data_IF_331869056452
#
_entry.id   IF_331869056452
#
_cell.length_a   1.000
_cell.length_b   1.000
_cell.length_c   1.000
_cell.angle_alpha   90.00
_cell.angle_beta   90.00
_cell.angle_gamma   90.00
#
_symmetry.space_group_name_H-M   'P 1'
#
loop_
_entity.id
_entity.type
_entity.pdbx_description
1 polymer ?
#
# COMPACT_ATOMS: atom_id res chain seq x y z
N UNK A 1 -41.06 2.20 -42.98
CA UNK A 1 -40.37 3.49 -42.21
C UNK A 1 -38.89 3.24 -41.51
N UNK A 2 -39.16 1.80 -40.77
CA UNK A 2 -37.82 1.99 -39.70
C UNK A 2 -36.67 1.54 -39.77
N UNK A 3 -36.32 1.33 -41.15
CA UNK A 3 -34.75 0.82 -41.56
C UNK A 3 -33.45 2.00 -41.24
N UNK A 4 -33.85 3.15 -41.49
CA UNK A 4 -32.88 4.32 -41.11
C UNK A 4 -32.88 4.52 -39.93
N UNK A 5 -33.99 4.39 -38.76
CA UNK A 5 -33.83 4.62 -37.34
C UNK A 5 -33.12 3.61 -36.48
N UNK A 6 -33.26 2.32 -36.93
CA UNK A 6 -32.27 1.33 -36.67
C UNK A 6 -30.92 1.48 -36.76
N UNK A 7 -30.68 1.84 -37.38
CA UNK A 7 -29.05 1.86 -37.90
C UNK A 7 -28.75 3.12 -37.43
N UNK A 8 -29.38 4.35 -37.20
CA UNK A 8 -29.00 5.47 -36.51
C UNK A 8 -29.08 5.04 -34.85
N UNK A 9 -29.65 4.19 -34.16
CA UNK A 9 -29.93 3.30 -32.79
C UNK A 9 -28.34 2.51 -32.83
N UNK A 10 -28.19 1.80 -33.46
CA UNK A 10 -26.79 1.12 -33.77
C UNK A 10 -25.86 1.56 -33.71
N UNK A 11 -25.89 2.68 -34.76
CA UNK A 11 -24.55 4.06 -34.45
C UNK A 11 -24.30 4.70 -33.45
N UNK A 12 -25.44 4.87 -32.54
CA UNK A 12 -25.06 5.75 -31.48
C UNK A 12 -24.77 4.50 -30.18
N UNK A 13 -24.79 3.06 -30.64
CA UNK A 13 -25.10 2.04 -29.41
C UNK A 13 -23.09 2.01 -29.45
N UNK A 14 -22.99 2.08 -31.04
CA UNK A 14 -21.53 1.38 -31.07
C UNK A 14 -20.46 2.89 -30.76
N UNK A 15 -20.85 4.06 -30.99
CA UNK A 15 -20.14 4.82 -30.40
C UNK A 15 -19.74 4.82 -28.70
N UNK A 16 -21.13 4.85 -27.98
CA UNK A 16 -21.05 4.16 -26.04
C UNK A 16 -19.85 3.40 -25.85
N UNK A 17 -19.93 2.02 -26.88
CA UNK A 17 -18.77 1.39 -26.93
C UNK A 17 -17.50 1.49 -26.74
N UNK A 18 -17.32 2.43 -27.16
CA UNK A 18 -15.66 2.80 -27.39
C UNK A 18 -15.55 4.11 -25.76
N UNK A 19 -16.32 4.82 -24.82
CA UNK A 19 -16.23 4.82 -23.75
C UNK A 19 -15.29 4.72 -22.49
N UNK A 20 -15.29 3.09 -22.84
CA UNK A 20 -14.97 2.44 -21.57
C UNK A 20 -13.45 2.52 -20.84
N UNK A 21 -14.09 3.36 -19.45
CA UNK A 21 -13.09 3.45 -18.46
C UNK A 21 -11.70 2.65 -18.07
N UNK A 22 -10.64 2.27 -17.88
CA UNK A 22 -9.92 1.17 -17.39
C UNK A 22 -9.86 1.73 -16.08
N UNK A 23 -9.49 0.74 -14.85
CA UNK A 23 -9.45 0.81 -13.66
C UNK A 23 -8.56 -0.31 -13.03
N UNK A 24 -7.53 0.28 -12.80
CA UNK A 24 -6.41 -0.95 -12.33
C UNK A 24 -6.51 -0.97 -11.03
N UNK A 25 -6.23 -2.44 -10.49
CA UNK A 25 -7.27 -2.99 -9.19
C UNK A 25 -5.91 -3.90 -8.99
N UNK A 26 -5.52 -3.59 -7.72
CA UNK A 26 -4.38 -4.36 -7.00
C UNK A 26 -5.19 -5.05 -6.08
N UNK A 27 -5.21 -6.59 -6.26
CA UNK A 27 -5.42 -7.79 -5.65
C UNK A 27 -4.89 -8.37 -4.61
N UNK A 28 -5.04 -8.63 -3.53
CA UNK A 28 -4.19 -9.67 -2.91
C UNK A 28 -5.15 -11.27 -2.70
N UNK A 29 -4.70 -11.94 -3.33
CA UNK A 29 -5.64 -13.07 -3.71
C UNK A 29 -7.11 -12.62 -3.85
N UNK A 30 -8.34 -12.75 -3.71
CA UNK A 30 -9.62 -12.43 -4.37
C UNK A 30 -10.33 -11.21 -3.57
N UNK A 31 -9.45 -10.93 -2.86
CA UNK A 31 -9.62 -9.22 -1.68
C UNK A 31 -9.14 -8.25 -2.68
N UNK A 32 -9.67 -7.39 -3.00
CA UNK A 32 -9.22 -6.06 -3.64
C UNK A 32 -8.85 -4.83 -2.65
N UNK A 33 -7.42 -4.81 -2.78
CA UNK A 33 -6.53 -4.00 -1.62
C UNK A 33 -6.98 -2.32 -2.07
N UNK A 34 -6.34 -1.93 -2.92
CA UNK A 34 -6.54 -0.76 -3.94
C UNK A 34 -6.95 -0.35 -5.50
N UNK A 35 -7.69 0.59 -6.10
CA UNK A 35 -8.07 0.94 -7.14
C UNK A 35 -7.66 2.09 -7.44
N UNK A 36 -6.71 2.55 -8.47
CA UNK A 36 -6.47 3.75 -9.47
C UNK A 36 -7.19 3.24 -10.32
N UNK A 37 -7.85 5.01 -10.63
CA UNK A 37 -8.29 5.22 -11.41
C UNK A 37 -8.02 6.64 -12.76
N UNK A 38 -8.22 6.80 -13.55
CA UNK A 38 -7.63 7.84 -14.40
C UNK A 38 -7.71 9.78 -12.94
N UNK A 39 -6.04 9.87 -13.16
CA UNK A 39 -5.88 11.27 -12.37
C UNK A 39 -5.29 10.79 -10.68
N UNK A 40 -5.51 9.65 -10.68
CA UNK A 40 -4.82 8.95 -9.43
C UNK A 40 -3.36 8.93 -9.62
N UNK A 41 -2.84 9.15 -8.06
CA UNK A 41 -1.22 9.23 -8.23
C UNK A 41 -1.11 7.48 -7.84
N UNK A 42 0.04 7.11 -8.35
CA UNK A 42 0.62 6.19 -8.70
C UNK A 42 2.17 5.95 -8.59
N UNK A 43 2.89 5.02 -7.35
CA UNK A 43 3.68 4.33 -7.27
C UNK A 43 4.20 3.23 -7.55
N UNK A 44 5.09 2.51 -8.34
CA UNK A 44 5.81 1.43 -8.27
C UNK A 44 6.83 0.96 -8.94
N UNK A 45 7.14 -0.35 -8.34
CA UNK A 45 8.53 -0.42 -8.98
C UNK A 45 8.89 -0.74 -10.46
N UNK A 46 9.25 -0.98 -11.16
CA UNK A 46 9.69 -1.57 -12.35
C UNK A 46 10.43 -2.35 -12.02
N UNK A 47 10.41 -3.72 -12.96
CA UNK A 47 11.46 -5.41 -13.43
C UNK A 47 12.60 -5.05 -12.84
N UNK A 48 12.79 -3.61 -13.30
CA UNK A 48 14.60 -3.18 -13.76
C UNK A 48 14.92 -2.42 -12.50
N UNK A 49 14.12 -2.66 -11.18
CA UNK A 49 14.31 -1.76 -9.47
C UNK A 49 14.41 -0.15 -10.00
N UNK A 50 14.09 0.69 -10.78
CA UNK A 50 13.49 1.98 -10.83
C UNK A 50 12.40 1.83 -9.79
N UNK A 51 11.95 2.80 -9.30
CA UNK A 51 10.50 3.41 -8.82
C UNK A 51 10.44 4.37 -9.74
N UNK A 52 8.84 4.33 -10.66
CA UNK A 52 8.38 4.77 -11.31
C UNK A 52 7.17 5.49 -10.44
N UNK A 53 6.78 7.10 -10.88
CA UNK A 53 6.10 7.34 -10.05
C UNK A 53 5.24 8.56 -11.29
N UNK A 54 3.71 8.78 -10.71
CA UNK A 54 3.06 9.86 -11.33
C UNK A 54 1.67 9.92 -11.66
N UNK A 55 1.09 10.75 -12.32
CA UNK A 55 -0.81 10.66 -12.07
C UNK A 55 -0.57 9.56 -13.47
N UNK A 56 -1.71 8.74 -13.04
CA UNK A 56 -2.56 8.23 -14.05
C UNK A 56 -2.92 9.42 -15.15
N UNK A 57 -3.02 8.89 -16.40
CA UNK A 57 -3.19 9.73 -17.37
C UNK A 57 -4.71 8.75 -17.88
N UNK A 58 -4.58 7.95 -18.33
CA UNK A 58 -5.15 6.88 -19.13
C UNK A 58 -4.81 5.44 -18.44
N UNK A 59 -6.34 4.54 -18.59
CA UNK A 59 -5.64 2.56 -18.64
C UNK A 59 -6.60 2.07 -19.39
N UNK A 60 -6.30 1.70 -20.61
CA UNK A 60 -6.49 1.00 -21.91
C UNK A 60 -5.55 -0.18 -21.98
N UNK A 61 -6.47 -1.51 -22.44
CA UNK A 61 -5.57 -2.81 -23.23
C UNK A 61 -4.31 -2.86 -22.38
N UNK A 62 -4.65 -3.14 -20.79
CA UNK A 62 -3.29 -3.68 -19.95
C UNK A 62 -2.06 -2.69 -20.10
N UNK A 63 -2.38 -1.56 -20.21
CA UNK A 63 -1.05 -0.58 -20.14
C UNK A 63 -1.61 0.75 -19.51
N UNK A 64 -0.94 1.26 -19.16
CA UNK A 64 -1.50 2.40 -18.17
C UNK A 64 -0.28 3.51 -18.48
N UNK A 65 -0.52 4.80 -18.77
CA UNK A 65 -0.35 6.22 -19.04
C UNK A 65 -0.02 6.95 -18.08
N UNK A 66 0.98 7.35 -17.94
CA UNK A 66 1.73 7.90 -16.14
C UNK A 66 2.14 9.50 -16.85
N UNK A 67 1.42 10.28 -16.80
CA UNK A 67 2.25 11.46 -16.25
C UNK A 67 3.73 11.52 -15.23
N UNK A 68 4.39 10.96 -15.50
CA UNK A 68 6.18 11.28 -14.32
C UNK A 68 5.96 12.67 -14.08
N UNK A 69 6.05 11.93 -13.05
CA UNK A 69 6.56 13.39 -11.26
C UNK A 69 6.11 12.85 -10.71
N UNK A 70 6.91 14.08 -9.28
CA UNK A 70 6.30 13.57 -8.21
C UNK A 70 5.82 14.99 -6.94
N UNK A 71 5.43 14.94 -6.16
CA UNK A 71 5.42 16.16 -4.90
C UNK A 71 6.40 15.74 -4.15
N UNK A 72 7.05 16.94 -3.86
CA UNK A 72 8.16 17.18 -2.93
C UNK A 72 8.29 18.67 -2.54
N UNK A 73 9.03 18.48 -1.57
CA UNK A 73 9.50 19.73 -0.77
C UNK A 73 10.53 20.13 -1.53
N UNK A 74 10.22 21.67 -2.09
CA UNK A 74 11.26 21.84 -3.09
C UNK A 74 11.49 23.56 -1.84
N UNK A 75 13.32 23.39 -1.91
CA UNK A 75 13.88 24.74 -1.17
C UNK A 75 13.11 26.02 -2.05
N UNK A 76 12.53 27.33 -1.46
CA UNK A 76 12.78 28.38 -2.30
C UNK A 76 13.62 29.03 -0.85
N UNK A 77 13.85 30.66 -1.12
CA UNK A 77 14.74 31.39 -0.62
C UNK A 77 14.72 31.76 0.61
N UNK A 78 13.12 31.48 1.38
CA UNK A 78 12.96 31.51 2.51
C UNK A 78 11.87 30.37 3.00
N UNK A 79 12.14 29.06 3.34
CA UNK A 79 11.90 28.29 3.41
C UNK A 79 11.47 27.12 2.26
N UNK A 80 10.33 26.13 2.83
CA UNK A 80 9.81 25.03 1.56
C UNK A 80 9.17 25.04 1.37
N UNK A 81 8.68 24.93 0.46
CA UNK A 81 6.67 24.53 -0.38
C UNK A 81 7.00 23.25 -0.89
N UNK A 82 5.62 22.78 -0.73
CA UNK A 82 5.00 21.60 -1.63
C UNK A 82 5.25 21.78 -2.75
N UNK A 83 5.97 21.32 -4.34
CA UNK A 83 5.56 21.79 -5.54
C UNK A 83 5.83 20.60 -6.07
N UNK A 84 5.02 20.52 -7.28
CA UNK A 84 5.00 19.11 -7.89
C UNK A 84 5.70 19.35 -9.59
N UNK A 85 6.47 18.21 -9.27
CA UNK A 85 7.53 18.78 -10.74
C UNK A 85 6.69 17.12 -11.74
N UNK A 86 6.73 17.95 -12.76
CA UNK A 86 5.92 17.07 -14.17
C UNK A 86 7.14 16.86 -15.10
N UNK A 87 7.59 15.61 -15.45
CA UNK A 87 8.80 15.29 -16.25
C UNK A 87 8.27 14.45 -17.39
N UNK A 88 7.10 14.18 -18.22
CA UNK A 88 6.88 13.87 -19.12
C UNK A 88 5.33 13.09 -18.74
N UNK A 89 5.54 12.22 -20.18
CA UNK A 89 4.21 10.99 -20.02
C UNK A 89 5.30 9.40 -20.42
N UNK A 90 4.83 8.48 -20.19
CA UNK A 90 5.66 7.43 -20.54
C UNK A 90 3.82 5.95 -20.53
N UNK A 91 4.14 5.07 -21.28
CA UNK A 91 2.89 4.34 -21.01
C UNK A 91 3.97 2.68 -20.42
N UNK A 92 3.34 2.05 -19.33
CA UNK A 92 3.59 1.28 -18.99
C UNK A 92 2.43 -0.24 -19.23
N UNK A 93 3.50 -1.21 -19.38
CA UNK A 93 2.19 -2.36 -19.47
C UNK A 93 2.55 -2.51 -17.57
N UNK A 94 1.03 -3.54 -17.50
CA UNK A 94 0.13 -4.36 -16.10
C UNK A 94 1.78 -5.06 -15.62
N UNK A 95 2.47 -5.60 -16.58
CA UNK A 95 3.43 -6.54 -16.52
C UNK A 95 4.77 -5.95 -16.56
N UNK A 96 5.07 -4.31 -16.06
CA UNK A 96 5.67 -3.82 -15.62
C UNK A 96 6.00 -3.14 -14.41
N UNK A 97 4.43 -3.82 -13.67
CA UNK A 97 4.55 -3.32 -12.21
C UNK A 97 4.97 -4.84 -11.00
N UNK A 98 6.24 -4.43 -10.91
CA UNK A 98 7.30 -5.26 -10.29
C UNK A 98 6.37 -5.26 -8.79
N UNK A 99 6.11 -4.35 -8.26
CA UNK A 99 5.92 -4.13 -6.80
C UNK A 99 5.60 -2.46 -6.66
N UNK A 100 4.04 -2.39 -5.68
CA UNK A 100 3.73 -1.42 -5.30
C UNK A 100 4.02 -0.90 -3.52
N UNK A 101 4.96 -0.30 -3.76
CA UNK A 101 5.24 0.51 -2.09
C UNK A 101 3.45 0.46 -1.30
N UNK A 102 3.50 -0.16 -0.09
CA UNK A 102 2.33 0.19 1.15
C UNK A 102 2.17 1.34 1.39
N UNK A 103 0.95 1.49 1.56
CA UNK A 103 1.09 3.14 2.09
C UNK A 103 1.42 2.95 3.33
N UNK A 104 2.47 3.69 3.89
CA UNK A 104 3.02 3.67 5.33
C UNK A 104 2.43 4.77 6.09
N UNK A 105 1.60 5.53 5.39
CA UNK A 105 0.38 7.18 6.28
C UNK A 105 -0.46 6.10 7.49
N UNK A 106 -0.92 5.15 6.97
CA UNK A 106 -1.45 4.54 8.03
C UNK A 106 -1.36 3.27 8.56
N UNK A 107 0.33 3.32 9.27
CA UNK A 107 0.56 2.23 9.78
C UNK A 107 -0.14 2.10 10.81
N UNK A 108 -0.97 1.43 11.02
CA UNK A 108 -1.67 0.80 12.41
C UNK A 108 -0.78 -0.10 13.16
N UNK A 109 -0.92 -0.03 14.45
CA UNK A 109 -0.23 -0.76 15.28
C UNK A 109 -1.01 -2.40 14.99
N UNK A 110 -2.11 -2.17 14.40
CA UNK A 110 -3.43 -3.01 14.70
C UNK A 110 -2.83 -4.21 13.18
N UNK A 111 -2.55 -3.20 12.65
CA UNK A 111 -2.17 -4.20 11.14
C UNK A 111 -0.60 -4.91 11.04
N UNK A 112 0.02 -4.79 12.02
CA UNK A 112 1.36 -5.20 12.27
C UNK A 112 1.54 -5.75 13.53
N UNK A 113 1.50 -7.50 13.57
CA UNK A 113 1.88 -8.56 14.46
C UNK A 113 2.84 -8.22 15.37
N UNK A 114 4.03 -8.05 14.70
CA UNK A 114 5.28 -7.74 15.20
C UNK A 114 5.02 -6.19 16.59
N UNK A 115 3.93 -4.84 16.07
CA UNK A 115 3.91 -4.21 16.94
C UNK A 115 2.84 -4.67 17.67
N UNK A 116 1.80 -5.50 17.67
CA UNK A 116 1.03 -6.27 18.46
C UNK A 116 1.30 -6.73 19.83
N UNK A 117 2.89 -7.32 19.53
CA UNK A 117 3.58 -8.43 20.44
C UNK A 117 4.03 -7.97 21.34
N UNK A 118 5.18 -6.53 20.93
CA UNK A 118 5.32 -5.82 21.56
C UNK A 118 4.77 -4.79 22.46
N UNK A 119 3.23 -4.46 21.98
CA UNK A 119 2.39 -3.98 22.79
C UNK A 119 2.43 -4.47 24.05
N UNK A 120 1.76 -5.72 23.54
CA UNK A 120 1.42 -6.55 24.72
C UNK A 120 2.48 -7.19 25.52
N UNK A 121 3.60 -7.32 25.05
CA UNK A 121 4.83 -7.68 26.00
C UNK A 121 5.13 -6.77 26.90
N UNK A 122 4.92 -5.25 26.55
CA UNK A 122 5.26 -4.21 27.35
C UNK A 122 4.41 -3.65 28.24
N UNK A 123 3.10 -4.10 27.84
CA UNK A 123 1.94 -3.83 29.12
C UNK A 123 1.75 -4.90 29.77
N UNK A 124 2.04 -6.32 29.80
CA UNK A 124 2.35 -7.15 30.43
C UNK A 124 2.92 -6.93 31.58
N UNK A 125 4.37 -6.43 30.98
CA UNK A 125 5.47 -6.69 31.87
C UNK A 125 5.89 -5.41 32.46
N UNK A 126 5.39 -4.48 32.33
CA UNK A 126 4.76 -3.19 32.86
C UNK A 126 3.93 -3.24 34.12
N UNK A 127 2.89 -3.99 33.87
CA UNK A 127 1.93 -4.44 34.80
C UNK A 127 2.67 -5.23 36.08
N UNK A 128 3.81 -6.46 35.17
CA UNK A 128 4.43 -7.16 36.19
C UNK A 128 5.27 -6.52 37.81
N UNK A 129 6.36 -5.50 36.93
CA UNK A 129 7.17 -4.46 37.61
C UNK A 129 6.36 -3.77 38.21
N UNK A 130 5.42 -2.94 37.95
CA UNK A 130 4.37 -2.03 38.81
C UNK A 130 4.15 -2.91 40.24
N UNK A 131 3.30 -4.07 40.08
CA UNK A 131 3.23 -5.07 40.88
C UNK A 131 4.13 -5.53 42.00
N UNK A 132 5.09 -5.44 41.55
CA UNK A 132 6.76 -5.88 41.96
C UNK A 132 6.89 -4.71 43.27
N UNK A 133 6.88 -3.92 42.47
CA UNK A 133 7.80 -2.50 43.49
C UNK A 133 6.51 -2.01 44.51
N UNK A 134 5.26 -2.07 43.98
CA UNK A 134 4.49 -1.81 44.86
C UNK A 134 3.73 -3.33 46.11
N UNK A 135 4.30 -4.33 45.43
CA UNK A 135 4.34 -4.68 46.88
C UNK A 135 5.34 -5.48 47.56
N UNK A 136 6.39 -5.07 47.19
CA UNK A 136 7.76 -4.98 47.91
C UNK A 136 8.17 -6.27 47.22
N UNK A 137 8.15 -7.31 46.56
CA UNK A 137 8.12 -8.49 46.09
C UNK A 137 9.35 -8.08 45.24
N UNK A 138 10.75 -9.05 45.28
CA UNK A 138 11.14 -9.02 44.20
C UNK A 138 10.75 -9.24 43.14
N UNK A 139 11.82 -8.44 41.71
CA UNK A 139 11.20 -8.35 40.65
C UNK A 139 11.84 -10.25 39.73
N UNK A 140 12.41 -11.20 40.42
CA UNK A 140 13.14 -12.21 39.92
C UNK A 140 12.76 -13.45 41.48
N UNK A 141 11.78 -13.11 42.01
CA UNK A 141 11.25 -14.07 43.03
C UNK A 141 9.97 -15.04 42.53
N UNK A 142 9.74 -16.09 43.41
CA UNK A 142 7.77 -16.14 42.77
C UNK A 142 7.42 -16.81 41.77
N UNK A 143 8.44 -17.09 40.29
CA UNK A 143 7.55 -17.40 39.12
C UNK A 143 7.75 -15.90 38.57
N UNK A 144 8.01 -14.51 38.90
CA UNK A 144 7.78 -13.25 38.64
C UNK A 144 9.51 -12.96 37.55
N UNK A 145 10.24 -13.69 37.45
CA UNK A 145 11.35 -13.95 36.76
C UNK A 145 11.08 -14.29 36.01
N UNK A 146 10.45 -15.65 35.69
CA UNK A 146 9.86 -16.34 34.28
C UNK A 146 9.25 -15.50 33.62
N UNK A 147 8.33 -15.34 34.44
CA UNK A 147 7.15 -14.31 33.29
C UNK A 147 7.74 -12.95 32.99
N UNK A 148 8.83 -12.21 33.70
CA UNK A 148 9.58 -11.30 32.81
C UNK A 148 10.07 -12.15 31.47
N UNK A 149 10.87 -12.72 31.94
CA UNK A 149 11.69 -13.50 30.72
C UNK A 149 10.71 -14.02 29.67
N UNK A 150 9.77 -14.32 29.85
CA UNK A 150 8.70 -14.78 29.04
C UNK A 150 8.40 -13.39 28.25
N UNK A 151 7.95 -12.42 28.81
CA UNK A 151 7.95 -11.24 28.43
C UNK A 151 8.86 -10.55 27.38
N UNK A 152 10.59 -10.87 28.18
CA UNK A 152 11.47 -10.37 27.18
C UNK A 152 11.45 -10.90 25.85
N UNK A 153 10.98 -12.15 25.58
CA UNK A 153 11.06 -13.09 24.87
C UNK A 153 10.06 -12.51 23.28
N UNK A 154 8.90 -12.26 24.34
CA UNK A 154 7.81 -12.08 23.28
C UNK A 154 7.74 -10.86 22.51
N UNK A 155 8.78 -9.81 23.29
CA UNK A 155 9.13 -8.34 22.88
C UNK A 155 10.05 -8.51 21.98
N UNK A 156 11.14 -9.14 22.14
CA UNK A 156 12.34 -9.76 21.20
C UNK A 156 11.82 -10.19 19.79
N UNK A 157 10.82 -11.29 20.15
CA UNK A 157 9.97 -11.80 18.29
C UNK A 157 9.23 -11.18 18.01
N UNK A 158 8.52 -10.00 18.90
CA UNK A 158 7.53 -8.68 18.51
C UNK A 158 8.88 -7.91 17.45
N UNK A 159 9.95 -7.38 17.53
CA UNK A 159 11.05 -6.50 16.41
C UNK A 159 11.63 -7.75 15.70
N UNK A 160 11.71 -8.84 15.64
CA UNK A 160 12.07 -9.42 14.50
C UNK A 160 11.06 -9.97 13.78
N UNK A 161 9.54 -9.75 14.02
CA UNK A 161 8.38 -10.10 12.72
C UNK A 161 8.54 -8.77 12.39
N UNK A 162 8.59 -6.97 13.33
CA UNK A 162 8.73 -6.40 12.23
C UNK A 162 9.18 -6.00 11.74
N UNK A 163 10.77 -6.18 11.84
CA UNK A 163 12.00 -6.12 10.41
C UNK A 163 11.56 -7.03 9.55
N UNK A 164 10.95 -8.22 9.80
CA UNK A 164 10.88 -9.04 8.90
C UNK A 164 9.27 -8.50 7.72
N UNK A 165 8.56 -7.90 8.47
CA UNK A 165 7.42 -6.95 7.47
C UNK A 165 8.01 -6.42 5.74
N UNK A 166 7.34 -6.97 4.97
CA UNK A 166 7.71 -6.27 3.84
C UNK A 166 7.25 -4.75 3.42
N UNK A 167 7.79 -3.71 3.49
CA UNK A 167 7.35 -2.54 2.74
C UNK A 167 6.48 -2.18 1.68
N UNK A 168 6.92 -3.40 0.53
CA UNK A 168 6.14 -3.67 -0.44
C UNK A 168 5.44 -4.40 -0.82
N UNK A 169 4.23 -4.59 -1.38
CA UNK A 169 3.14 -5.10 -2.68
C UNK A 169 3.83 -6.03 -3.37
N UNK A 170 4.79 -6.95 -3.41
CA UNK A 170 5.79 -7.76 -4.31
C UNK A 170 4.63 -8.66 -5.44
N UNK A 171 4.45 -7.62 -6.91
CA UNK A 171 3.60 -9.10 -7.80
C UNK A 171 4.07 -10.26 -7.77
N UNK A 172 2.61 -11.11 -8.11
CA UNK A 172 3.06 -12.30 -8.21
C UNK A 172 1.94 -13.57 -8.05
N UNK A 173 2.07 -14.56 -7.43
CA UNK A 173 1.13 -15.61 -6.45
C UNK A 173 0.16 -14.39 -5.46
N UNK A 174 0.48 -13.84 -4.79
CA UNK A 174 -0.15 -13.23 -3.51
C UNK A 174 -0.42 -11.54 -3.53
N UNK A 175 0.22 -11.25 -4.58
CA UNK A 175 -1.01 -9.74 -5.06
C UNK A 175 -0.76 -9.73 -6.87
N UNK A 176 -1.81 -9.42 -6.89
CA UNK A 176 -1.85 -9.17 -8.46
C UNK A 176 -2.42 -7.39 -8.98
N UNK A 177 -1.72 -7.37 -9.77
CA UNK A 177 -2.60 -6.60 -10.56
C UNK A 177 -3.50 -6.56 -11.89
N UNK A 178 -4.49 -6.12 -12.12
CA UNK A 178 -5.38 -6.60 -13.08
C UNK A 178 -6.39 -5.14 -13.52
N UNK A 179 -6.75 -5.33 -14.83
CA UNK A 179 -7.23 -4.09 -15.19
C UNK A 179 -8.47 -4.49 -15.79
N UNK A 180 -9.36 -3.56 -15.14
CA UNK A 180 -11.05 -3.86 -15.68
C UNK A 180 -11.66 -2.73 -15.96
N UNK A 181 -11.88 -2.89 -17.43
CA UNK A 181 -12.90 -1.93 -18.16
C UNK A 181 -14.17 -1.98 -17.88
N UNK A 182 -14.57 -0.65 -17.63
CA UNK A 182 -16.08 -0.12 -17.02
C UNK A 182 -16.95 0.51 -18.05
#
# INVERSE_FOLDING_TARGET
>A
MHKPILLVIFLLCACAAFSQRGVLIVKKGETTVTRYYEGAFLQFYHPGGGLVQGWIRKNKNDSIQLMLGYMGLVKEGMGTKIDTVRQGFDVFSIKDIAAIPKDTRFHSIWKSPGSLLQLGAAAYGGINILNSITRGIPLFSDGNGTRLGITAGVFVMGLVLQKLEKDRMVMGKKYRVEMLEL
#
